data_IF_200729458018
#
_entry.id   IF_200729458018
#
_cell.length_a   1.000
_cell.length_b   1.000
_cell.length_c   1.000
_cell.angle_alpha   90.00
_cell.angle_beta   90.00
_cell.angle_gamma   90.00
#
_symmetry.space_group_name_H-M   'P 1'
#
loop_
_entity.id
_entity.type
_entity.pdbx_description
1 polymer ?
#
# COMPACT_ATOMS: atom_id res chain seq x y z
N UNK A 1 -31.27 18.48 12.44
CA UNK A 1 -29.90 18.54 12.70
C UNK A 1 -29.79 17.03 12.25
N UNK A 2 -28.80 16.54 11.17
CA UNK A 2 -28.99 15.24 10.44
C UNK A 2 -27.19 15.06 11.00
N UNK A 3 -26.56 14.32 11.37
CA UNK A 3 -24.89 14.08 11.91
C UNK A 3 -24.72 13.04 11.08
N UNK A 4 -23.71 13.41 9.78
CA UNK A 4 -23.12 12.10 9.27
C UNK A 4 -22.19 11.91 9.92
N UNK A 5 -22.00 10.84 10.07
CA UNK A 5 -21.02 10.14 10.59
C UNK A 5 -20.01 9.83 9.66
N UNK A 6 -18.86 10.05 9.03
CA UNK A 6 -18.05 9.56 8.25
C UNK A 6 -16.84 8.92 8.81
N UNK A 7 -16.90 7.59 8.42
CA UNK A 7 -15.85 6.19 8.89
C UNK A 7 -14.50 6.78 7.92
N UNK A 8 -13.68 7.65 8.72
CA UNK A 8 -12.31 7.42 7.74
C UNK A 8 -11.35 5.92 7.66
N UNK A 9 -11.72 4.92 6.74
CA UNK A 9 -11.04 4.53 6.47
C UNK A 9 -9.91 4.45 5.55
N UNK A 10 -8.83 4.33 6.09
CA UNK A 10 -7.66 5.12 5.32
C UNK A 10 -7.16 3.51 4.18
N UNK A 11 -8.05 3.54 2.93
CA UNK A 11 -7.42 2.00 2.32
C UNK A 11 -6.38 2.75 1.56
N UNK A 12 -5.70 2.21 1.81
CA UNK A 12 -4.13 2.32 1.15
C UNK A 12 -3.88 1.52 0.01
N UNK A 13 -4.58 2.13 -1.06
CA UNK A 13 -3.98 1.34 -2.38
C UNK A 13 -2.53 1.49 -2.94
N UNK A 14 -2.08 0.56 -2.71
CA UNK A 14 -0.49 0.43 -2.98
C UNK A 14 -0.48 -0.24 -4.77
N UNK A 15 -0.25 1.20 -5.61
CA UNK A 15 -0.10 0.62 -7.37
C UNK A 15 1.33 -0.51 -7.07
N UNK A 16 1.27 -1.13 -8.35
CA UNK A 16 2.77 -2.21 -8.25
C UNK A 16 3.26 -1.51 -9.45
N UNK A 17 4.38 -1.93 -9.09
CA UNK A 17 6.05 -1.84 -10.23
C UNK A 17 6.23 -2.99 -10.20
N UNK A 18 6.42 -3.72 -11.56
CA UNK A 18 7.41 -4.77 -11.55
C UNK A 18 7.00 -5.82 -13.26
N UNK A 19 7.40 -5.52 -14.16
CA UNK A 19 7.50 -6.52 -15.19
C UNK A 19 7.81 -7.72 -15.23
N UNK A 20 7.21 -8.84 -15.33
CA UNK A 20 8.01 -10.04 -16.14
C UNK A 20 6.20 -10.69 -16.78
N UNK A 21 6.38 -10.61 -17.93
CA UNK A 21 5.84 -11.36 -18.77
C UNK A 21 6.73 -12.41 -19.96
N UNK A 22 6.13 -13.58 -19.36
CA UNK A 22 6.69 -14.83 -19.89
C UNK A 22 6.42 -16.27 -19.58
N UNK A 23 5.40 -17.16 -20.62
CA UNK A 23 5.47 -18.69 -19.88
C UNK A 23 4.67 -18.91 -18.67
N UNK A 24 2.82 -18.42 -18.96
CA UNK A 24 2.11 -19.35 -17.90
C UNK A 24 1.41 -20.29 -18.69
N UNK A 25 1.62 -21.88 -18.18
CA UNK A 25 0.89 -22.97 -17.93
C UNK A 25 -0.40 -22.84 -17.55
N UNK A 26 -1.61 -23.64 -17.59
CA UNK A 26 -2.69 -22.88 -17.17
C UNK A 26 -2.80 -23.55 -15.99
N UNK A 27 -2.82 -22.33 -14.87
CA UNK A 27 -3.76 -22.94 -13.86
C UNK A 27 -4.41 -24.01 -13.30
N UNK A 28 -4.51 -25.46 -12.57
CA UNK A 28 -5.64 -25.98 -12.23
C UNK A 28 -6.72 -25.23 -11.37
N UNK A 29 -8.06 -25.42 -11.09
CA UNK A 29 -8.89 -24.78 -10.46
C UNK A 29 -8.55 -25.81 -9.06
N UNK A 30 -8.74 -24.29 -7.92
CA UNK A 30 -8.36 -24.95 -6.30
C UNK A 30 -9.73 -25.04 -5.66
N UNK A 31 -10.08 -26.74 -5.54
CA UNK A 31 -10.56 -26.68 -4.31
C UNK A 31 -10.23 -26.12 -2.96
N UNK A 32 -11.11 -26.14 -2.22
CA UNK A 32 -10.96 -24.77 -0.67
C UNK A 32 -9.21 -25.39 -0.08
N UNK A 33 -9.34 -24.15 0.44
CA UNK A 33 -7.81 -24.62 1.23
C UNK A 33 -6.80 -25.04 1.53
N UNK A 34 -6.09 -26.27 0.56
CA UNK A 34 -5.40 -26.88 0.71
C UNK A 34 -4.00 -26.25 0.83
N UNK A 35 -3.20 -26.32 2.23
CA UNK A 35 -2.08 -25.95 2.15
C UNK A 35 -0.87 -25.49 0.93
N UNK A 36 -0.16 -24.81 0.70
CA UNK A 36 1.23 -24.47 0.03
C UNK A 36 1.66 -25.73 0.48
N UNK A 37 2.99 -25.69 -1.05
CA UNK A 37 3.40 -27.29 -1.02
C UNK A 37 4.38 -26.83 -0.17
N UNK A 38 4.94 -28.04 0.60
CA UNK A 38 6.15 -27.82 1.57
C UNK A 38 7.47 -28.65 0.49
N UNK A 39 7.95 -27.58 -0.22
CA UNK A 39 9.58 -27.54 -0.85
C UNK A 39 10.42 -26.29 0.10
N UNK A 40 11.21 -26.59 -0.11
CA UNK A 40 12.76 -25.76 0.23
C UNK A 40 12.59 -24.48 -0.38
N UNK A 41 11.47 -23.85 0.24
CA UNK A 41 11.03 -22.27 0.30
C UNK A 41 12.65 -21.42 0.58
N UNK A 42 13.17 -20.31 0.19
CA UNK A 42 13.95 -19.36 1.01
C UNK A 42 13.29 -19.05 2.13
N UNK A 43 14.91 -18.65 2.68
CA UNK A 43 14.06 -17.67 4.22
C UNK A 43 13.41 -16.69 4.19
N UNK A 44 13.41 -15.95 2.83
CA UNK A 44 11.87 -14.81 2.89
C UNK A 44 10.65 -15.69 2.63
N UNK A 45 10.31 -16.01 1.71
CA UNK A 45 9.39 -17.15 1.39
C UNK A 45 8.34 -18.08 3.01
N UNK A 46 9.47 -18.70 3.79
CA UNK A 46 9.27 -19.26 4.75
C UNK A 46 8.58 -17.78 5.90
N UNK A 47 9.50 -17.16 5.88
CA UNK A 47 9.22 -15.81 6.66
C UNK A 47 7.87 -14.91 6.50
N UNK A 48 7.92 -14.91 5.00
CA UNK A 48 6.77 -14.41 4.83
C UNK A 48 5.45 -15.39 4.74
N UNK A 49 6.10 -16.54 4.30
CA UNK A 49 4.66 -17.67 5.14
C UNK A 49 3.71 -17.37 6.70
N UNK A 50 4.51 -17.46 7.29
CA UNK A 50 4.55 -17.21 8.85
C UNK A 50 3.82 -16.26 9.13
N UNK A 51 4.18 -15.03 8.30
CA UNK A 51 3.42 -13.81 8.59
C UNK A 51 2.15 -13.66 7.63
N UNK A 52 1.76 -14.26 6.58
CA UNK A 52 0.53 -14.84 6.18
C UNK A 52 -0.16 -15.40 6.85
N UNK A 53 0.29 -16.07 7.65
CA UNK A 53 -0.84 -17.06 8.12
C UNK A 53 -0.62 -16.32 9.82
N UNK A 54 0.21 -15.72 10.35
CA UNK A 54 -0.55 -15.04 11.55
C UNK A 54 -1.05 -13.87 11.48
N UNK A 55 -1.06 -13.17 10.14
CA UNK A 55 -2.09 -12.34 9.98
C UNK A 55 -3.40 -12.94 10.36
N UNK A 56 -3.67 -14.28 9.48
CA UNK A 56 -5.01 -14.83 9.35
C UNK A 56 -5.63 -15.30 11.18
N UNK A 57 -4.59 -15.76 11.46
CA UNK A 57 -4.79 -16.34 12.88
C UNK A 57 -5.03 -14.85 13.83
N UNK A 58 -4.49 -13.52 13.70
CA UNK A 58 -4.56 -12.27 14.19
C UNK A 58 -5.69 -12.19 14.06
N UNK A 59 -6.62 -12.10 12.56
CA UNK A 59 -8.00 -11.69 12.63
C UNK A 59 -8.90 -12.48 12.91
N UNK A 60 -8.41 -13.89 13.19
CA UNK A 60 -9.43 -14.47 13.39
C UNK A 60 -9.86 -14.09 15.06
N UNK A 61 -8.65 -14.14 16.02
CA UNK A 61 -8.81 -13.81 17.37
C UNK A 61 -9.59 -12.63 17.35
N UNK A 62 -9.25 -11.60 16.22
CA UNK A 62 -10.05 -10.31 16.96
C UNK A 62 -11.51 -10.40 16.87
N UNK A 63 -12.12 -11.75 15.48
CA UNK A 63 -13.18 -11.86 15.37
C UNK A 63 -14.29 -12.19 16.54
N UNK A 64 -13.03 -13.37 17.40
CA UNK A 64 -13.33 -14.27 18.18
C UNK A 64 -13.68 -12.88 19.81
N UNK A 65 -12.53 -12.13 19.83
CA UNK A 65 -13.01 -10.94 20.75
C UNK A 65 -13.76 -10.38 20.79
N UNK A 66 -14.67 -9.89 19.04
CA UNK A 66 -15.78 -9.35 19.21
C UNK A 66 -17.26 -9.60 19.30
N UNK A 67 -16.74 -11.32 19.47
CA UNK A 67 -18.21 -11.72 20.05
C UNK A 67 -18.25 -11.89 21.74
N UNK A 68 -17.14 -11.16 22.12
CA UNK A 68 -17.22 -11.46 23.85
C UNK A 68 -18.25 -10.38 24.62
N UNK A 69 -18.97 -10.64 25.67
CA UNK A 69 -19.54 -9.66 25.93
C UNK A 69 -18.76 -8.37 26.95
N UNK A 70 -17.48 -8.77 26.91
CA UNK A 70 -16.41 -7.48 27.29
C UNK A 70 -16.22 -6.39 26.78
N UNK A 71 -16.12 -7.40 25.37
CA UNK A 71 -15.87 -6.25 24.28
C UNK A 71 -17.52 -5.65 23.40
N UNK A 72 -18.58 -6.26 23.32
CA UNK A 72 -19.55 -5.89 23.33
C UNK A 72 -19.96 -4.20 24.46
N UNK A 73 -20.03 -4.84 25.57
CA UNK A 73 -20.43 -3.73 26.39
C UNK A 73 -19.68 -2.59 26.82
N UNK A 74 -18.01 -2.74 26.40
CA UNK A 74 -17.18 -1.53 26.53
C UNK A 74 -17.71 -0.68 25.07
N UNK A 75 -18.15 -1.65 23.58
CA UNK A 75 -18.69 -0.77 23.09
C UNK A 75 -19.94 -0.06 22.98
N UNK A 76 -20.81 -0.71 23.67
CA UNK A 76 -22.07 -0.11 24.04
C UNK A 76 -21.85 0.99 24.78
N UNK A 77 -20.90 1.08 25.57
CA UNK A 77 -20.37 2.19 26.34
C UNK A 77 -19.64 3.33 26.14
N UNK A 78 -19.20 3.21 24.66
CA UNK A 78 -17.79 3.77 23.50
C UNK A 78 -17.15 4.06 24.91
N UNK A 79 -16.50 3.36 25.56
CA UNK A 79 -15.50 2.62 26.88
C UNK A 79 -14.15 2.72 25.37
N UNK A 80 -13.74 3.57 25.17
CA UNK A 80 -12.17 3.43 24.36
C UNK A 80 -11.35 3.27 24.65
N UNK A 81 -11.45 3.18 25.87
CA UNK A 81 -10.26 2.78 26.72
C UNK A 81 -9.90 1.17 26.83
N UNK A 82 -11.28 0.62 27.16
CA UNK A 82 -11.24 -1.05 27.22
C UNK A 82 -11.01 -1.67 26.12
N UNK A 83 -11.98 -0.84 24.62
CA UNK A 83 -11.52 -1.36 23.55
C UNK A 83 -10.36 -1.20 23.21
N UNK A 84 -9.28 -0.45 23.51
CA UNK A 84 -8.34 -0.39 23.15
C UNK A 84 -7.10 -1.70 24.00
N UNK A 85 -7.33 -1.60 25.31
CA UNK A 85 -7.27 -2.79 25.62
C UNK A 85 -7.24 -3.93 25.59
N UNK A 86 -8.56 -4.16 25.27
CA UNK A 86 -8.91 -5.57 24.33
C UNK A 86 -8.52 -5.82 23.29
N UNK A 87 -8.02 -4.78 22.24
CA UNK A 87 -7.51 -4.94 21.48
C UNK A 87 -5.92 -5.47 21.59
N UNK A 88 -5.32 -4.85 22.33
CA UNK A 88 -3.99 -5.12 22.47
C UNK A 88 -3.92 -6.52 23.00
N UNK A 89 -4.52 -7.19 23.74
CA UNK A 89 -4.69 -8.69 23.87
C UNK A 89 -4.32 -9.60 23.30
N UNK A 90 -4.64 -9.36 21.67
CA UNK A 90 -4.84 -10.09 20.57
C UNK A 90 -2.79 -10.12 20.38
N UNK A 91 -1.93 -10.55 20.43
CA UNK A 91 -1.26 -10.59 19.41
C UNK A 91 -0.79 -10.44 17.90
N UNK A 92 0.58 -9.25 18.02
CA UNK A 92 -0.01 -8.79 16.72
C UNK A 92 1.23 -9.60 15.39
N UNK A 93 0.68 -9.49 13.90
CA UNK A 93 1.57 -10.38 13.81
C UNK A 93 2.60 -9.80 13.16
N UNK A 94 2.75 -8.22 12.89
CA UNK A 94 3.60 -7.58 12.61
C UNK A 94 5.07 -7.44 13.72
N UNK A 95 4.82 -7.73 15.15
CA UNK A 95 5.79 -7.55 16.39
C UNK A 95 6.29 -9.11 16.59
N UNK A 96 5.45 -9.81 15.95
CA UNK A 96 6.10 -11.40 16.27
C UNK A 96 6.86 -11.89 15.01
N UNK A 97 6.73 -11.71 13.74
CA UNK A 97 7.67 -12.28 12.77
C UNK A 97 8.24 -11.58 11.99
N UNK A 98 8.11 -10.00 11.96
CA UNK A 98 8.88 -8.95 11.36
C UNK A 98 10.01 -8.59 11.76
N UNK A 99 10.80 -9.17 13.10
CA UNK A 99 12.08 -8.90 13.69
C UNK A 99 13.01 -9.86 12.73
N UNK A 100 12.15 -11.05 12.26
CA UNK A 100 12.99 -12.47 11.55
C UNK A 100 13.45 -11.79 10.27
N UNK A 101 12.73 -10.78 9.76
CA UNK A 101 13.04 -10.23 8.35
C UNK A 101 14.16 -9.05 7.98
N UNK A 102 14.40 -8.55 9.69
CA UNK A 102 15.54 -7.66 9.99
C UNK A 102 16.42 -8.20 9.95
N UNK A 103 16.73 -9.49 10.84
CA UNK A 103 17.88 -10.33 11.16
C UNK A 103 18.25 -10.71 9.37
N UNK A 104 17.29 -11.82 8.82
CA UNK A 104 17.52 -11.89 7.47
C UNK A 104 18.46 -10.66 6.86
N UNK A 105 17.83 -9.93 6.45
CA UNK A 105 18.35 -8.39 5.61
C UNK A 105 19.80 -8.12 6.16
N UNK A 106 20.26 -8.53 7.54
CA UNK A 106 21.64 -8.15 7.90
C UNK A 106 22.87 -9.37 7.21
N UNK A 107 22.28 -11.12 6.78
CA UNK A 107 22.78 -11.72 6.07
C UNK A 107 23.27 -11.51 4.73
N UNK A 108 22.37 -10.99 4.36
CA UNK A 108 22.86 -10.42 2.85
C UNK A 108 23.01 -8.80 2.57
N UNK A 109 23.43 -8.14 3.42
CA UNK A 109 23.43 -6.95 3.37
C UNK A 109 24.97 -6.41 2.07
N UNK A 110 23.95 -5.07 1.90
CA UNK A 110 24.76 -4.54 1.35
C UNK A 110 23.65 -4.78 -0.58
N UNK A 111 23.19 -6.10 -0.84
CA UNK A 111 22.51 -6.16 -1.78
C UNK A 111 21.04 -6.10 -2.43
N UNK A 112 20.71 -5.85 -2.99
CA UNK A 112 19.27 -5.98 -3.73
C UNK A 112 18.64 -6.66 -2.65
N UNK A 113 18.41 -7.67 -2.08
CA UNK A 113 18.09 -8.68 -1.64
C UNK A 113 17.62 -7.98 -0.19
N UNK A 114 18.45 -7.34 0.29
CA UNK A 114 18.75 -6.39 1.96
C UNK A 114 17.31 -5.53 1.37
N UNK A 115 17.92 -4.84 -0.04
CA UNK A 115 16.69 -3.98 -0.19
C UNK A 115 15.09 -4.24 -0.35
N UNK A 116 15.07 -5.30 -0.81
CA UNK A 116 13.16 -6.02 -0.88
C UNK A 116 13.14 -6.15 0.47
N UNK A 117 13.84 -6.81 1.12
CA UNK A 117 13.68 -7.22 2.85
C UNK A 117 13.42 -6.27 3.67
N UNK A 118 14.04 -5.05 3.43
CA UNK A 118 13.85 -4.10 4.08
C UNK A 118 12.47 -3.22 3.82
N UNK A 119 12.31 -3.16 2.21
CA UNK A 119 11.04 -2.14 1.76
C UNK A 119 9.70 -3.23 2.17
N UNK A 120 9.35 -4.62 2.19
CA UNK A 120 8.82 -5.53 2.62
C UNK A 120 8.51 -5.04 4.23
N UNK A 121 9.57 -5.00 5.13
CA UNK A 121 9.33 -4.58 6.47
C UNK A 121 8.67 -3.21 6.60
N UNK A 122 9.38 -1.93 6.14
CA UNK A 122 8.78 -1.00 5.82
C UNK A 122 7.29 -0.91 5.57
N UNK A 123 7.08 -1.42 5.02
CA UNK A 123 5.52 -1.49 4.21
C UNK A 123 4.42 -2.33 4.66
N UNK A 124 4.92 -3.04 6.25
CA UNK A 124 4.01 -4.08 6.31
C UNK A 124 4.08 -4.33 7.91
N UNK A 125 5.38 -3.38 8.43
CA UNK A 125 5.23 -2.65 10.28
C UNK A 125 4.18 -2.17 10.81
N UNK A 126 3.27 -1.77 9.92
CA UNK A 126 1.85 -0.95 11.04
C UNK A 126 2.10 0.25 11.96
N UNK A 127 1.81 -0.58 13.35
CA UNK A 127 2.41 0.41 14.36
C UNK A 127 3.43 0.44 15.11
N UNK A 128 4.20 -0.73 14.37
CA UNK A 128 5.86 -1.05 15.08
C UNK A 128 6.62 -0.06 14.54
N UNK A 129 6.31 1.19 15.24
CA UNK A 129 7.48 2.30 14.84
C UNK A 129 9.32 2.22 14.80
N UNK A 130 9.42 1.24 15.63
CA UNK A 130 11.00 0.91 15.85
C UNK A 130 10.90 0.18 14.47
N UNK A 131 10.45 -0.91 14.25
CA UNK A 131 10.44 -1.34 12.94
C UNK A 131 10.30 -0.98 11.81
N UNK A 132 9.58 0.11 11.61
CA UNK A 132 9.91 0.80 10.38
C UNK A 132 10.83 2.00 10.14
N UNK A 133 11.53 2.31 11.88
CA UNK A 133 12.10 3.21 11.61
C UNK A 133 13.87 2.54 11.62
N UNK A 134 13.83 1.41 11.94
CA UNK A 134 15.05 0.29 11.74
C UNK A 134 15.37 0.06 9.75
N UNK A 135 14.41 -0.35 9.68
CA UNK A 135 14.55 -0.78 8.12
C UNK A 135 14.83 1.13 7.42
N UNK A 136 13.73 1.59 7.40
CA UNK A 136 13.97 3.23 6.63
C UNK A 136 15.71 3.36 6.65
N UNK A 137 15.81 3.59 8.19
CA UNK A 137 17.54 3.83 8.56
C UNK A 137 18.37 3.31 7.57
N UNK A 138 17.93 2.18 7.88
CA UNK A 138 18.90 1.19 6.61
C UNK A 138 19.01 1.11 5.15
N UNK A 139 18.11 1.38 4.54
CA UNK A 139 17.35 1.84 3.63
C UNK A 139 18.06 2.92 2.79
N UNK A 140 17.50 3.89 4.26
CA UNK A 140 18.25 5.28 3.14
C UNK A 140 19.68 5.68 3.09
N UNK A 141 20.10 4.50 4.31
CA UNK A 141 21.63 4.58 4.26
C UNK A 141 22.56 4.12 2.78
N UNK A 142 22.00 2.99 2.37
CA UNK A 142 22.60 1.74 1.34
C UNK A 142 21.79 1.62 0.61
N UNK A 143 20.65 1.92 0.38
CA UNK A 143 19.68 2.20 -0.98
C UNK A 143 18.86 3.18 -1.49
N UNK A 144 19.19 4.17 -1.03
CA UNK A 144 19.06 5.51 -1.40
C UNK A 144 18.50 5.88 -2.63
N UNK A 145 19.33 4.55 -3.75
CA UNK A 145 19.45 4.80 -5.14
C UNK A 145 18.48 3.69 -5.50
N UNK A 146 17.98 3.05 -4.66
CA UNK A 146 16.60 1.90 -5.49
C UNK A 146 15.16 2.92 -5.77
N UNK A 147 14.60 1.58 -6.49
CA UNK A 147 13.45 2.11 -7.20
C UNK A 147 12.66 1.89 -6.08
N UNK A 148 12.80 0.82 -5.57
CA UNK A 148 12.02 0.40 -4.55
C UNK A 148 10.81 1.51 -3.53
N UNK A 149 11.88 2.33 -3.51
CA UNK A 149 11.11 3.70 -3.12
C UNK A 149 9.95 4.48 -3.42
N UNK A 150 9.26 3.78 -4.99
CA UNK A 150 8.55 4.04 -5.59
C UNK A 150 7.08 3.94 -4.45
N UNK A 151 7.04 2.55 -4.51
CA UNK A 151 5.75 2.16 -3.75
C UNK A 151 5.66 2.83 -2.48
N UNK A 152 6.84 3.25 -1.80
CA UNK A 152 6.33 3.19 -0.22
C UNK A 152 6.47 4.89 -0.34
N UNK A 153 6.80 5.81 -1.11
CA UNK A 153 6.75 7.41 -0.74
C UNK A 153 5.78 7.81 -0.46
N UNK A 154 4.69 7.40 -1.03
CA UNK A 154 3.47 7.89 -0.52
C UNK A 154 3.07 7.75 0.91
N UNK A 155 3.41 6.63 1.52
CA UNK A 155 3.49 6.30 2.58
C UNK A 155 3.63 6.89 3.99
N UNK A 156 5.40 7.12 3.06
CA UNK A 156 6.51 7.89 4.84
C UNK A 156 5.92 8.97 5.26
N UNK A 157 5.00 9.94 4.90
CA UNK A 157 4.75 10.85 5.68
C UNK A 157 3.64 10.20 7.08
N UNK A 158 3.45 9.12 6.55
CA UNK A 158 2.54 8.46 7.55
C UNK A 158 3.40 7.47 8.24
N UNK A 159 4.25 6.97 8.22
CA UNK A 159 4.88 6.10 8.90
C UNK A 159 6.54 7.00 9.38
N UNK A 160 6.81 7.99 9.17
CA UNK A 160 8.42 8.56 9.59
C UNK A 160 7.48 10.21 10.47
N UNK A 161 8.22 10.41 11.50
CA UNK A 161 8.11 11.85 12.10
C UNK A 161 8.33 12.57 10.45
N UNK A 162 7.21 14.07 10.87
CA UNK A 162 6.68 14.87 9.35
C UNK A 162 8.08 14.93 8.97
N UNK A 163 9.28 16.39 9.70
CA UNK A 163 9.96 17.20 9.23
C UNK A 163 10.97 15.83 8.78
N UNK A 164 11.68 14.04 9.30
CA UNK A 164 12.11 13.78 8.36
C UNK A 164 11.60 13.32 7.55
N UNK A 165 10.56 12.57 7.34
CA UNK A 165 9.51 12.63 5.81
C UNK A 165 9.90 13.59 4.62
N UNK A 166 9.75 14.87 5.62
CA UNK A 166 9.50 16.01 4.22
C UNK A 166 11.06 16.42 4.12
N UNK A 167 12.41 15.81 4.61
CA UNK A 167 13.42 16.28 4.30
C UNK A 167 13.73 14.88 3.40
N UNK A 168 13.55 13.88 3.34
CA UNK A 168 13.95 12.59 2.85
C UNK A 168 12.80 12.42 1.72
N UNK A 169 11.81 12.96 1.44
CA UNK A 169 11.44 12.89 0.13
C UNK A 169 11.79 14.19 -0.36
N UNK A 170 12.51 15.56 -0.05
CA UNK A 170 13.08 16.40 -0.59
C UNK A 170 14.27 16.26 -0.99
N UNK A 171 15.26 15.42 -0.11
CA UNK A 171 16.22 14.43 -1.12
C UNK A 171 16.41 13.75 -2.29
N UNK A 172 15.08 13.05 -2.56
CA UNK A 172 14.60 12.38 -3.59
C UNK A 172 14.43 12.69 -4.46
N UNK A 173 13.38 13.86 -4.54
CA UNK A 173 13.16 14.35 -5.48
C UNK A 173 14.10 15.20 -6.18
N UNK A 174 15.35 15.29 -6.01
CA UNK A 174 16.78 16.09 -6.38
C UNK A 174 17.68 15.49 -6.34
N UNK A 175 17.87 13.85 -5.74
CA UNK A 175 18.77 12.95 -5.59
C UNK A 175 18.53 11.75 -6.50
N UNK A 176 17.18 11.33 -6.38
CA UNK A 176 17.09 10.05 -6.96
C UNK A 176 17.84 10.04 -8.14
N UNK A 177 18.51 8.76 -8.83
CA UNK A 177 18.98 9.00 -9.94
C UNK A 177 17.51 8.47 -11.29
N UNK A 178 16.19 7.77 -10.50
CA UNK A 178 15.40 7.53 -11.29
C UNK A 178 14.50 8.72 -11.39
N UNK A 179 13.83 8.95 -12.66
CA UNK A 179 12.81 10.26 -13.03
C UNK A 179 11.40 10.02 -12.78
N UNK A 180 10.92 8.45 -12.32
CA UNK A 180 9.95 8.20 -12.05
C UNK A 180 9.87 8.19 -10.45
N UNK A 181 11.14 8.41 -9.54
CA UNK A 181 11.08 8.31 -8.24
C UNK A 181 11.12 9.82 -7.75
N UNK A 182 12.10 11.27 -8.47
CA UNK A 182 11.75 12.10 -8.01
C UNK A 182 10.10 13.04 -8.43
N UNK A 183 10.20 12.37 -9.33
CA UNK A 183 8.22 12.57 -9.97
C UNK A 183 7.53 12.51 -8.85
N UNK A 184 7.25 11.23 -8.24
CA UNK A 184 6.64 11.17 -7.56
C UNK A 184 6.59 11.58 -5.93
N UNK A 185 8.07 12.01 -5.70
CA UNK A 185 8.41 12.94 -4.87
C UNK A 185 8.06 14.25 -4.56
N UNK A 186 8.19 14.73 -5.66
CA UNK A 186 8.05 16.15 -5.77
C UNK A 186 5.90 16.58 -6.28
N UNK A 187 5.24 14.92 -6.11
CA UNK A 187 4.02 14.80 -5.90
C UNK A 187 3.49 15.03 -4.56
N UNK A 188 4.60 13.71 -3.66
CA UNK A 188 4.18 13.51 -2.71
C UNK A 188 4.50 14.97 -1.42
N UNK A 189 5.83 15.77 -2.33
CA UNK A 189 5.76 17.15 -1.59
C UNK A 189 5.07 17.71 -1.38
N UNK A 190 4.09 18.28 -2.50
CA UNK A 190 3.80 19.23 -3.12
C UNK A 190 2.45 18.62 -2.81
N UNK A 191 1.49 17.91 -2.67
CA UNK A 191 0.12 17.22 -1.85
C UNK A 191 0.06 17.67 -0.96
N UNK A 192 1.58 16.89 0.18
CA UNK A 192 1.80 17.62 1.85
C UNK A 192 1.30 18.78 1.87
N UNK A 193 2.47 19.62 1.30
CA UNK A 193 2.17 20.95 1.18
C UNK A 193 0.44 21.91 1.75
N UNK A 194 -0.40 21.15 0.83
CA UNK A 194 -1.31 21.37 0.46
C UNK A 194 -2.50 21.28 1.54
N UNK A 195 -2.56 20.12 1.90
CA UNK A 195 -3.10 19.51 3.60
C UNK A 195 -2.27 20.35 4.73
N UNK A 196 -0.73 20.57 4.53
CA UNK A 196 -0.13 21.40 5.69
C UNK A 196 -1.09 22.65 6.44
N UNK A 197 -2.06 22.76 7.12
CA UNK A 197 -2.34 24.16 7.41
C UNK A 197 -1.54 24.97 7.91
N UNK A 198 -0.88 25.11 8.27
CA UNK A 198 0.75 26.37 8.59
C UNK A 198 1.70 26.85 7.26
N UNK A 199 1.41 25.58 6.44
CA UNK A 199 1.86 26.09 4.97
C UNK A 199 1.18 27.55 4.57
N UNK A 200 2.20 28.33 4.21
CA UNK A 200 1.94 29.87 3.71
C UNK A 200 1.60 29.95 2.18
N UNK A 201 0.59 30.96 1.84
CA UNK A 201 -0.05 31.05 1.02
C UNK A 201 1.09 31.19 -0.09
N UNK A 202 2.21 31.61 0.01
CA UNK A 202 3.44 31.21 -1.31
C UNK A 202 4.08 29.69 -1.37
N UNK A 203 3.83 29.01 -0.27
CA UNK A 203 4.22 27.60 -0.40
C UNK A 203 3.06 26.85 -0.76
N UNK A 204 1.73 27.03 -0.66
CA UNK A 204 0.56 25.98 -1.31
C UNK A 204 0.40 27.38 -2.80
N UNK A 205 0.77 27.90 -3.61
CA UNK A 205 0.94 28.49 -4.45
C UNK A 205 2.16 27.87 -5.49
N UNK A 206 3.28 27.62 -5.11
CA UNK A 206 4.41 26.95 -5.20
C UNK A 206 3.98 25.34 -6.03
N UNK A 207 3.35 25.00 -4.56
CA UNK A 207 3.24 23.33 -4.29
C UNK A 207 1.72 23.48 -5.58
N UNK A 208 1.22 24.28 -5.91
CA UNK A 208 -0.31 24.02 -6.84
C UNK A 208 0.82 23.98 -8.35
N UNK A 209 1.70 25.18 -8.63
CA UNK A 209 2.51 24.78 -9.87
C UNK A 209 3.05 23.83 -9.71
N UNK A 210 3.80 23.04 -9.29
CA UNK A 210 4.46 21.61 -9.43
C UNK A 210 3.04 20.71 -9.84
N UNK A 211 2.05 20.93 -9.25
CA UNK A 211 1.06 19.65 -9.23
C UNK A 211 0.96 19.77 -10.83
N UNK A 212 0.01 21.36 -11.69
CA UNK A 212 0.17 21.95 -12.68
C UNK A 212 0.96 21.46 -13.58
N UNK A 213 2.25 21.83 -13.65
CA UNK A 213 3.16 21.15 -14.07
C UNK A 213 3.33 19.24 -14.66
N UNK A 214 2.76 18.76 -13.54
CA UNK A 214 2.98 17.19 -13.11
C UNK A 214 1.95 17.09 -14.37
N UNK A 215 1.05 17.84 -13.92
CA UNK A 215 -0.77 17.30 -14.45
C UNK A 215 -0.55 17.12 -16.15
N UNK A 216 0.36 18.78 -16.54
CA UNK A 216 0.22 18.77 -17.92
C UNK A 216 1.64 17.84 -19.02
N UNK A 217 2.61 18.17 -18.38
CA UNK A 217 4.01 17.54 -18.81
C UNK A 217 4.09 15.79 -19.08
N UNK A 218 3.67 15.26 -17.66
CA UNK A 218 3.17 13.75 -17.19
C UNK A 218 1.93 13.56 -17.19
N UNK A 219 0.82 13.56 -17.45
CA UNK A 219 -0.20 13.01 -17.47
C UNK A 219 -0.97 11.88 -17.86
N UNK A 220 0.53 10.69 -17.72
CA UNK A 220 0.27 8.89 -18.17
C UNK A 220 1.01 8.55 -16.69
N UNK A 221 2.09 9.72 -16.26
CA UNK A 221 2.73 9.17 -15.17
C UNK A 221 1.43 8.60 -13.86
N UNK A 222 2.15 7.50 -12.80
CA UNK A 222 1.12 7.81 -12.33
C UNK A 222 0.71 9.02 -11.03
N UNK A 223 1.41 9.91 -10.99
CA UNK A 223 1.00 11.18 -10.44
C UNK A 223 0.42 11.90 -11.40
N UNK A 224 0.09 11.62 -12.49
CA UNK A 224 -0.60 12.58 -13.61
C UNK A 224 -1.57 12.06 -13.54
N UNK A 225 -1.88 10.49 -13.65
CA UNK A 225 -3.40 9.57 -13.38
C UNK A 225 -3.58 10.07 -12.14
N UNK A 226 -3.03 10.32 -10.99
CA UNK A 226 -3.59 10.44 -9.68
C UNK A 226 -4.32 11.64 -9.50
N UNK A 227 -3.77 12.55 -10.32
CA UNK A 227 -4.28 14.28 -10.39
C UNK A 227 -5.64 14.39 -11.42
N UNK A 228 -5.48 13.38 -12.28
CA UNK A 228 -6.60 13.67 -13.16
C UNK A 228 -7.78 12.58 -12.94
N UNK A 229 -7.93 11.72 -11.81
CA UNK A 229 -8.44 10.32 -11.72
C UNK A 229 -9.68 11.40 -10.96
N UNK A 230 -9.79 12.35 -10.30
CA UNK A 230 -10.84 12.90 -9.67
C UNK A 230 -12.04 13.30 -11.30
N UNK A 231 -11.74 14.28 -12.01
CA UNK A 231 -12.33 14.49 -13.32
C UNK A 231 -12.58 13.48 -13.86
N UNK A 232 -11.24 12.01 -14.59
CA UNK A 232 -11.89 11.42 -15.11
C UNK A 232 -13.02 10.48 -14.32
N UNK A 233 -13.53 10.43 -13.16
CA UNK A 233 -14.54 9.63 -12.41
C UNK A 233 -15.75 10.19 -12.57
N UNK A 234 -15.74 11.44 -12.48
CA UNK A 234 -16.70 12.50 -12.76
C UNK A 234 -17.22 12.41 -14.26
N UNK A 235 -16.55 12.15 -15.42
CA UNK A 235 -16.39 12.06 -16.74
C UNK A 235 -17.14 11.28 -17.47
N UNK A 236 -16.56 10.00 -16.74
CA UNK A 236 -16.46 8.71 -17.19
C UNK A 236 -17.27 7.68 -16.33
N UNK A 237 -17.33 7.91 -15.09
CA UNK A 237 -17.35 6.65 -14.09
C UNK A 237 -18.95 7.07 -13.03
N UNK A 238 -19.42 7.51 -13.36
CA UNK A 238 -21.08 7.92 -12.90
C UNK A 238 -22.12 6.71 -13.25
N UNK A 239 -22.96 6.55 -12.24
CA UNK A 239 -24.01 5.63 -12.27
C UNK A 239 -24.58 5.74 -13.39
N UNK A 240 -25.15 5.26 -14.34
CA UNK A 240 -25.94 5.50 -16.09
C UNK A 240 -24.95 5.95 -16.90
N UNK A 241 -23.64 5.86 -16.82
CA UNK A 241 -22.69 6.42 -17.80
C UNK A 241 -22.47 4.77 -18.34
N UNK A 242 -21.99 4.54 -19.91
CA UNK A 242 -21.49 3.66 -20.62
C UNK A 242 -19.74 2.87 -19.32
N UNK A 243 -19.77 2.15 -18.98
CA UNK A 243 -18.74 1.76 -18.39
C UNK A 243 -17.68 1.52 -19.57
N UNK A 244 -16.78 1.99 -19.36
CA UNK A 244 -14.98 2.24 -19.85
C UNK A 244 -14.63 0.62 -20.37
N UNK A 245 -14.17 0.71 -21.42
CA UNK A 245 -13.78 -0.75 -22.49
C UNK A 245 -12.37 -1.36 -21.63
N UNK A 246 -12.67 -2.28 -21.36
CA UNK A 246 -11.86 -3.13 -20.56
C UNK A 246 -11.18 -4.38 -21.78
N UNK A 247 -9.77 -3.88 -21.93
CA UNK A 247 -9.36 -5.37 -22.79
C UNK A 247 -8.20 -6.27 -22.39
N UNK A 248 -8.14 -7.11 -22.13
CA UNK A 248 -7.37 -8.12 -21.57
C UNK A 248 -7.10 -9.10 -22.07
N UNK A 249 -7.13 -10.41 -21.20
CA UNK A 249 -6.93 -11.81 -21.27
C UNK A 249 -7.56 -12.67 -19.95
N UNK A 250 -8.43 -13.28 -20.62
CA UNK A 250 -9.03 -14.38 -19.43
C UNK A 250 -7.86 -15.10 -18.84
N UNK A 251 -8.23 -15.96 -17.87
CA UNK A 251 -7.45 -17.10 -17.10
C UNK A 251 -6.93 -18.04 -17.93
N UNK A 252 -7.56 -18.23 -19.12
CA UNK A 252 -7.04 -19.05 -19.73
C UNK A 252 -5.90 -18.30 -21.23
N UNK A 253 -5.62 -17.00 -21.15
CA UNK A 253 -4.90 -16.44 -22.28
C UNK A 253 -5.80 -16.10 -23.63
N UNK A 254 -7.04 -16.23 -23.27
CA UNK A 254 -8.07 -15.83 -24.17
C UNK A 254 -8.55 -14.56 -24.36
N UNK A 255 -8.46 -13.52 -25.34
CA UNK A 255 -8.35 -12.23 -25.56
C UNK A 255 -10.16 -12.22 -24.75
N UNK A 256 -10.23 -10.76 -23.94
CA UNK A 256 -11.48 -10.43 -23.27
C UNK A 256 -11.54 -8.97 -23.53
N UNK A 257 -12.92 -8.72 -23.66
CA UNK A 257 -13.27 -7.05 -23.39
C UNK A 257 -14.88 -6.98 -22.52
N UNK A 258 -14.93 -6.02 -22.36
CA UNK A 258 -16.11 -5.85 -20.88
C UNK A 258 -17.47 -5.84 -22.15
N UNK A 259 -17.13 -5.24 -23.12
CA UNK A 259 -18.30 -5.45 -23.98
C UNK A 259 -18.93 -6.55 -24.90
N UNK A 260 -17.96 -7.95 -24.84
CA UNK A 260 -18.16 -9.23 -25.05
C UNK A 260 -19.25 -9.29 -24.47
N UNK A 261 -19.48 -9.05 -23.19
CA UNK A 261 -20.44 -9.31 -22.08
C UNK A 261 -21.60 -8.77 -21.86
N UNK A 262 -22.06 -7.81 -23.14
CA UNK A 262 -23.50 -7.11 -23.44
C UNK A 262 -24.53 -8.21 -23.27
N UNK A 263 -25.76 -7.50 -22.54
CA UNK A 263 -26.85 -8.34 -22.35
C UNK A 263 -27.08 -9.10 -20.99
N UNK A 264 -25.98 -8.88 -20.36
CA UNK A 264 -25.48 -9.64 -19.22
C UNK A 264 -25.49 -8.89 -17.84
N UNK A 265 -25.85 -9.16 -17.21
CA UNK A 265 -25.14 -8.29 -15.42
C UNK A 265 -24.44 -8.69 -15.51
N UNK A 266 -23.24 -7.68 -14.98
CA UNK A 266 -21.44 -7.88 -14.75
C UNK A 266 -21.52 -7.24 -13.52
N UNK A 267 -20.69 -8.25 -12.80
CA UNK A 267 -20.19 -7.93 -11.44
C UNK A 267 -18.62 -7.74 -11.97
N UNK A 268 -17.62 -6.53 -11.42
CA UNK A 268 -16.33 -6.51 -11.95
C UNK A 268 -15.29 -6.38 -10.40
N UNK A 269 -15.18 -7.05 -10.41
CA UNK A 269 -13.99 -7.27 -8.82
C UNK A 269 -12.55 -6.99 -9.34
N UNK A 270 -11.84 -5.78 -8.60
CA UNK A 270 -10.77 -5.45 -8.83
C UNK A 270 -9.66 -5.68 -7.53
N UNK A 271 -9.38 -7.27 -7.64
CA UNK A 271 -8.50 -7.82 -6.46
C UNK A 271 -7.13 -8.13 -7.34
N UNK A 272 -6.11 -8.67 -5.90
CA UNK A 272 -4.70 -9.41 -6.63
C UNK A 272 -4.18 -10.33 -5.55
N UNK A 273 -3.77 -11.38 -6.12
CA UNK A 273 -3.00 -12.84 -5.24
C UNK A 273 -2.04 -12.52 -4.74
N UNK A 274 -1.06 -11.11 -4.37
CA UNK A 274 -0.28 -10.89 -3.22
C UNK A 274 0.63 -11.79 -2.41
#
# INVERSE_FOLDING_TARGET
MKTTLVLWGALVLLSPSGLAQEGSAPLPVREGSKALPEGDLSTFENLHRQFVEAKVRFSEKLKQLRTTDRYREALKKRDMKTLRALMAEVPRPEKSVLPGFLEQAKQVEGSEEEAKILFYVLSNSGRERELSKKAFERLAARHFKSKGWGPVLRALPWILPKDRAKAFIARLAKESPHAEIRLMAQYVAATSTLRNRKASKEEKAEARKILDEIKTKHPDSLPGLSLNGPKFIQEHLQVGMKAPEIVGHDVYGKPMKLSDFAGRVVVIDFWGDW
#
